data_IF_306752661546
#
_entry.id   IF_306752661546
#
_cell.length_a   1.000
_cell.length_b   1.000
_cell.length_c   1.000
_cell.angle_alpha   90.00
_cell.angle_beta   90.00
_cell.angle_gamma   90.00
#
_symmetry.space_group_name_H-M   'P 1'
#
loop_
_entity.id
_entity.type
_entity.pdbx_description
1 polymer ?
#
# COMPACT_ATOMS: atom_id res chain seq x y z
N UNK A 1 45.20 -32.98 1.55
CA UNK A 1 44.08 -32.17 0.55
C UNK A 1 43.52 -30.85 1.41
N UNK A 2 43.52 -29.74 0.39
CA UNK A 2 43.47 -28.88 1.33
C UNK A 2 42.00 -28.56 1.92
N UNK A 3 41.82 -27.98 2.95
CA UNK A 3 40.87 -27.63 3.98
C UNK A 3 39.91 -26.72 2.83
N UNK A 4 38.88 -26.83 2.42
CA UNK A 4 38.01 -25.84 1.94
C UNK A 4 38.05 -25.42 0.65
N UNK A 5 38.68 -25.66 -0.24
CA UNK A 5 38.76 -25.18 -1.84
C UNK A 5 39.92 -24.13 -1.90
N UNK A 6 40.26 -23.76 -1.14
CA UNK A 6 41.35 -23.09 -1.15
C UNK A 6 42.64 -23.06 -1.65
N UNK A 7 43.81 -22.66 -2.85
CA UNK A 7 44.75 -23.08 -2.47
C UNK A 7 46.32 -22.88 -1.78
N UNK A 8 46.78 -23.55 -2.31
CA UNK A 8 48.69 -23.15 -1.40
C UNK A 8 48.63 -21.53 -1.26
N UNK A 9 48.38 -21.05 -2.27
CA UNK A 9 49.01 -19.81 -2.28
C UNK A 9 47.09 -18.65 -2.08
N UNK A 10 46.73 -19.14 -1.73
CA UNK A 10 45.25 -18.65 -0.81
C UNK A 10 44.00 -18.05 -1.79
N UNK A 11 44.39 -18.54 -2.93
CA UNK A 11 43.45 -18.52 -4.32
C UNK A 11 41.93 -19.95 -3.82
N UNK A 12 40.62 -19.40 -3.96
CA UNK A 12 39.55 -19.96 -3.27
C UNK A 12 39.47 -20.91 -5.40
N UNK A 13 39.49 -22.17 -5.53
CA UNK A 13 39.09 -23.08 -6.43
C UNK A 13 38.07 -22.40 -7.19
N UNK A 14 37.20 -21.99 -6.69
CA UNK A 14 35.81 -22.04 -7.63
C UNK A 14 35.86 -20.22 -8.30
N UNK A 15 36.16 -19.41 -7.02
CA UNK A 15 35.53 -18.01 -7.52
C UNK A 15 37.30 -17.09 -8.21
N UNK A 16 38.35 -18.00 -7.93
CA UNK A 16 39.47 -17.80 -9.01
C UNK A 16 40.44 -16.27 -8.09
N UNK A 17 39.57 -16.34 -6.40
CA UNK A 17 39.85 -14.76 -6.35
C UNK A 17 40.43 -15.27 -4.71
N UNK A 18 40.70 -14.58 -3.46
CA UNK A 18 41.05 -15.05 -2.41
C UNK A 18 40.09 -15.37 -0.98
N UNK A 19 38.66 -15.41 -1.68
CA UNK A 19 37.48 -15.31 -0.79
C UNK A 19 36.65 -16.83 -1.81
N UNK A 20 35.66 -17.17 -0.81
CA UNK A 20 35.21 -18.48 -1.62
C UNK A 20 33.76 -17.66 -2.03
N UNK A 21 33.05 -18.65 -2.44
CA UNK A 21 31.84 -17.83 -2.98
C UNK A 21 30.93 -17.26 -1.88
N UNK A 22 31.01 -17.69 -0.30
CA UNK A 22 30.01 -16.87 0.19
C UNK A 22 31.16 -15.25 0.67
N UNK A 23 32.19 -15.57 0.35
CA UNK A 23 32.99 -14.02 0.09
C UNK A 23 34.03 -13.80 1.91
N UNK A 24 34.22 -15.48 2.55
CA UNK A 24 34.92 -15.23 3.23
C UNK A 24 36.42 -15.84 2.99
N UNK A 25 37.59 -15.72 3.25
CA UNK A 25 39.11 -15.83 2.71
C UNK A 25 39.20 -17.05 3.60
N UNK A 26 40.08 -17.41 2.86
CA UNK A 26 40.76 -18.95 3.71
C UNK A 26 41.15 -18.89 5.29
N UNK A 27 41.07 -17.32 5.90
CA UNK A 27 41.60 -17.46 7.24
C UNK A 27 39.85 -16.93 8.23
N UNK A 28 38.70 -17.58 7.25
CA UNK A 28 37.85 -17.30 7.72
C UNK A 28 37.05 -15.57 7.89
N UNK A 29 37.57 -14.97 7.38
CA UNK A 29 36.80 -13.52 7.31
C UNK A 29 37.09 -12.75 5.99
N UNK A 30 35.53 -12.08 5.82
CA UNK A 30 35.32 -11.36 4.88
C UNK A 30 36.34 -10.55 4.48
N UNK A 31 35.88 -9.60 2.97
CA UNK A 31 37.33 -8.61 2.98
C UNK A 31 37.01 -7.72 4.46
N UNK A 32 35.96 -7.31 4.64
CA UNK A 32 35.83 -6.32 5.62
C UNK A 32 36.48 -6.55 7.29
N UNK A 33 36.89 -7.95 6.96
CA UNK A 33 38.14 -8.59 8.41
C UNK A 33 36.90 -8.94 9.79
N UNK A 34 35.89 -9.18 8.55
CA UNK A 34 34.64 -10.17 10.29
C UNK A 34 34.16 -11.67 9.58
N UNK A 35 34.06 -12.39 10.42
CA UNK A 35 33.86 -13.63 9.94
C UNK A 35 32.38 -14.19 10.41
N UNK A 36 31.76 -15.40 9.74
CA UNK A 36 30.22 -15.71 9.51
C UNK A 36 29.82 -15.48 10.37
N UNK A 37 30.13 -14.75 11.43
CA UNK A 37 28.84 -14.57 12.54
C UNK A 37 29.27 -12.73 13.11
N UNK A 38 29.64 -11.83 11.61
CA UNK A 38 30.29 -10.93 11.68
C UNK A 38 31.26 -10.04 13.05
N UNK A 39 31.70 -11.15 13.48
CA UNK A 39 32.66 -10.41 14.43
C UNK A 39 33.89 -10.36 13.82
N UNK A 40 35.29 -9.56 14.45
CA UNK A 40 36.42 -9.36 13.68
C UNK A 40 36.96 -10.27 14.13
N UNK A 41 38.28 -10.13 13.95
CA UNK A 41 39.75 -10.97 14.39
C UNK A 41 39.64 -11.04 16.11
N UNK A 42 39.61 -9.53 16.59
CA UNK A 42 39.33 -9.12 18.09
C UNK A 42 37.55 -9.69 18.98
N UNK A 43 36.89 -10.27 17.88
CA UNK A 43 35.16 -10.76 18.36
C UNK A 43 34.65 -9.96 18.50
N UNK A 44 34.37 -8.35 17.90
CA UNK A 44 33.90 -7.40 17.84
C UNK A 44 33.35 -7.36 16.58
N UNK A 45 31.81 -6.87 16.60
CA UNK A 45 30.82 -6.73 15.21
C UNK A 45 31.19 -5.47 14.77
N UNK A 46 30.90 -4.55 13.82
CA UNK A 46 31.03 -3.47 13.64
C UNK A 46 30.79 -2.14 14.04
N UNK A 47 29.88 -2.56 15.40
CA UNK A 47 29.81 -1.45 16.03
C UNK A 47 30.49 -1.62 17.39
N UNK A 48 31.03 -2.49 17.69
CA UNK A 48 32.32 -2.78 18.79
C UNK A 48 31.58 -3.58 19.52
N UNK A 49 30.15 -4.26 19.84
CA UNK A 49 30.55 -5.12 20.44
C UNK A 49 30.49 -6.78 20.33
N UNK A 50 31.29 -7.24 21.30
CA UNK A 50 31.52 -8.97 21.34
C UNK A 50 29.19 -9.91 21.70
N UNK A 51 30.24 -10.91 20.97
CA UNK A 51 28.91 -11.69 21.27
C UNK A 51 27.91 -12.04 22.35
N UNK A 52 28.58 -11.42 23.42
CA UNK A 52 27.82 -11.11 24.84
C UNK A 52 26.60 -9.59 24.80
N UNK A 53 27.55 -8.98 23.64
CA UNK A 53 26.89 -7.46 23.92
C UNK A 53 27.91 -6.34 24.43
N UNK A 54 29.11 -6.88 25.30
CA UNK A 54 29.77 -5.94 25.64
C UNK A 54 30.51 -5.12 24.46
N UNK A 55 30.72 -3.72 24.83
CA UNK A 55 31.02 -2.95 23.93
C UNK A 55 32.38 -2.51 24.31
N UNK A 56 33.37 -2.78 23.45
CA UNK A 56 34.82 -2.47 23.00
C UNK A 56 35.53 -1.51 24.28
N UNK A 57 34.66 -0.14 23.80
CA UNK A 57 35.36 1.20 24.54
C UNK A 57 34.95 1.36 26.28
N UNK A 58 33.44 1.10 26.61
CA UNK A 58 32.57 1.33 27.72
C UNK A 58 33.08 -0.21 28.54
N UNK A 59 33.71 -1.61 28.26
CA UNK A 59 33.04 -2.35 29.01
C UNK A 59 32.28 -3.07 29.57
N UNK A 60 31.18 -2.56 29.26
CA UNK A 60 29.45 -2.39 29.29
C UNK A 60 28.58 -2.73 28.38
N UNK A 61 27.29 -3.51 28.68
CA UNK A 61 26.10 -3.51 27.78
C UNK A 61 25.63 -2.48 26.87
N UNK A 62 26.69 -1.01 26.54
CA UNK A 62 25.85 0.03 26.14
C UNK A 62 27.14 0.49 25.68
N UNK A 63 27.44 1.21 24.77
CA UNK A 63 28.39 1.72 23.58
C UNK A 63 28.45 3.22 24.27
N UNK A 64 29.41 4.26 23.91
CA UNK A 64 29.74 5.81 24.42
C UNK A 64 28.28 6.65 24.11
N UNK A 65 27.86 6.07 23.18
CA UNK A 65 26.18 7.28 23.17
C UNK A 65 25.24 6.43 23.94
N UNK A 66 25.02 5.51 24.85
CA UNK A 66 24.13 5.16 25.55
C UNK A 66 23.46 3.39 24.82
N UNK A 67 23.50 3.35 23.93
CA UNK A 67 23.28 2.22 22.64
C UNK A 67 23.71 0.60 23.10
N UNK A 68 22.59 0.02 23.00
CA UNK A 68 23.01 -1.45 23.16
C UNK A 68 23.20 -2.39 22.01
N UNK A 69 23.62 -3.25 21.69
CA UNK A 69 24.14 -3.89 20.18
C UNK A 69 22.75 -4.01 19.38
N UNK A 70 21.66 -3.85 19.90
CA UNK A 70 20.37 -3.68 19.34
C UNK A 70 19.75 -2.36 19.05
N UNK A 71 20.58 -1.29 19.70
CA UNK A 71 20.76 -0.05 19.31
C UNK A 71 19.35 0.55 20.17
N UNK A 72 19.17 -0.31 21.41
CA UNK A 72 18.29 0.79 22.72
C UNK A 72 18.92 1.58 23.26
N UNK A 73 18.47 2.57 23.55
CA UNK A 73 18.85 3.60 24.76
C UNK A 73 19.27 3.20 26.07
N UNK A 74 20.00 2.68 26.86
CA UNK A 74 20.31 2.37 28.48
C UNK A 74 19.15 2.79 29.47
N UNK A 75 18.83 4.27 28.92
CA UNK A 75 17.17 4.87 29.86
C UNK A 75 15.91 4.26 29.57
N UNK A 76 15.64 3.95 28.18
CA UNK A 76 14.47 3.73 27.97
C UNK A 76 14.01 2.41 27.71
N UNK A 77 15.30 1.66 27.86
CA UNK A 77 15.45 0.39 27.04
C UNK A 77 14.52 0.30 25.08
N UNK A 78 14.15 1.49 24.59
CA UNK A 78 13.48 1.47 23.06
C UNK A 78 14.84 2.03 22.19
N UNK A 79 14.71 1.85 20.98
CA UNK A 79 15.37 3.06 20.01
C UNK A 79 14.96 4.19 20.24
N UNK A 80 14.18 4.73 21.40
CA UNK A 80 13.52 6.36 21.44
C UNK A 80 14.47 6.95 22.69
N UNK A 81 15.13 7.92 22.32
CA UNK A 81 15.82 8.38 23.36
C UNK A 81 14.82 9.12 24.70
N UNK A 82 15.26 9.64 25.88
CA UNK A 82 14.56 10.25 26.90
C UNK A 82 13.04 11.47 26.40
N UNK A 83 13.98 11.80 25.07
CA UNK A 83 13.38 12.94 24.64
C UNK A 83 12.26 12.45 23.55
N UNK A 84 12.49 11.06 23.44
CA UNK A 84 11.38 10.67 22.26
C UNK A 84 12.19 10.71 20.89
N UNK A 85 13.11 11.11 20.46
CA UNK A 85 13.62 10.81 19.40
C UNK A 85 13.91 9.80 18.88
N UNK A 86 13.78 8.89 17.84
CA UNK A 86 14.45 7.51 17.11
C UNK A 86 15.84 7.79 16.77
N UNK A 87 16.56 6.85 17.32
CA UNK A 87 18.39 6.55 16.96
C UNK A 87 18.58 6.78 15.22
N UNK A 88 17.84 6.32 14.54
CA UNK A 88 18.16 6.22 13.05
C UNK A 88 17.52 7.45 12.31
N UNK A 89 16.25 7.90 12.41
CA UNK A 89 15.56 8.85 11.78
C UNK A 89 15.97 10.70 12.66
N UNK A 90 16.33 10.14 13.77
CA UNK A 90 16.46 11.57 14.54
C UNK A 90 15.07 12.40 14.80
N UNK A 91 13.94 12.15 14.34
CA UNK A 91 12.88 12.84 14.44
C UNK A 91 11.97 11.61 15.92
N UNK A 92 10.68 11.74 16.40
CA UNK A 92 9.95 11.44 17.33
C UNK A 92 9.51 10.03 16.50
N UNK A 93 9.41 10.10 15.51
CA UNK A 93 8.94 8.49 14.26
C UNK A 93 10.14 7.58 14.06
N UNK A 94 9.96 6.64 14.40
CA UNK A 94 10.61 5.16 13.59
C UNK A 94 10.74 5.64 11.79
N UNK A 95 11.02 4.62 11.07
CA UNK A 95 11.36 4.38 9.52
C UNK A 95 10.23 4.03 9.38
N UNK A 96 9.58 3.43 9.74
CA UNK A 96 8.01 3.30 9.74
C UNK A 96 6.91 4.51 9.62
N UNK A 97 7.40 5.39 10.35
CA UNK A 97 6.89 6.92 11.05
C UNK A 97 5.59 6.70 12.07
N UNK A 98 6.44 5.37 12.99
CA UNK A 98 5.05 5.63 14.77
C UNK A 98 6.28 5.57 15.67
N UNK A 99 5.35 6.59 16.58
CA UNK A 99 6.20 6.80 17.97
C UNK A 99 6.36 6.00 18.74
N UNK A 100 7.39 6.71 19.88
CA UNK A 100 7.60 5.42 21.16
C UNK A 100 6.33 5.21 21.53
N UNK A 101 5.60 5.90 21.70
CA UNK A 101 3.75 5.59 22.04
C UNK A 101 3.31 4.40 20.94
N UNK A 102 3.83 4.07 19.78
CA UNK A 102 3.26 3.32 18.77
C UNK A 102 2.40 3.83 17.88
N UNK A 103 2.27 5.15 17.88
CA UNK A 103 1.23 5.99 17.50
C UNK A 103 1.61 6.72 15.83
N UNK A 104 1.12 7.08 14.88
CA UNK A 104 1.31 8.23 13.97
C UNK A 104 1.40 9.06 14.02
N UNK A 105 1.40 9.50 13.13
CA UNK A 105 1.49 11.60 13.13
C UNK A 105 0.03 11.57 13.22
N UNK A 106 -0.78 10.76 12.51
CA UNK A 106 -2.31 10.58 12.39
C UNK A 106 -2.75 10.12 14.05
N UNK A 107 -1.81 9.81 14.97
CA UNK A 107 -2.67 9.51 15.66
C UNK A 107 -3.02 7.75 15.96
N UNK A 108 -2.61 7.15 15.03
CA UNK A 108 -3.67 5.93 14.59
C UNK A 108 -2.00 4.62 14.56
N UNK A 109 -2.54 3.50 15.19
CA UNK A 109 -1.23 2.79 15.59
C UNK A 109 -0.69 1.57 14.13
N UNK A 110 0.19 0.94 14.20
CA UNK A 110 0.29 -0.08 12.92
C UNK A 110 -0.96 -1.28 12.49
N UNK A 111 -2.01 -1.34 13.45
CA UNK A 111 -3.31 -1.78 12.96
C UNK A 111 -4.13 -1.20 12.50
N UNK A 112 -4.09 0.43 12.45
CA UNK A 112 -5.04 1.46 11.93
C UNK A 112 -6.16 2.03 13.11
N UNK A 113 -5.72 1.85 14.25
CA UNK A 113 -6.60 2.22 15.21
C UNK A 113 -5.89 3.16 16.02
N UNK A 114 -6.77 3.98 16.16
CA UNK A 114 -6.52 5.32 17.45
C UNK A 114 -6.28 4.71 18.60
N UNK A 115 -5.87 5.36 19.78
CA UNK A 115 -5.71 5.46 21.18
C UNK A 115 -6.65 5.15 21.97
N UNK A 116 -8.25 5.12 21.27
CA UNK A 116 -9.65 4.85 21.87
C UNK A 116 -9.97 3.70 21.19
N UNK A 117 -9.24 2.71 19.70
CA UNK A 117 -9.15 2.00 19.65
C UNK A 117 -10.05 1.87 18.41
N UNK A 118 -10.52 2.54 17.72
CA UNK A 118 -11.59 2.99 16.41
C UNK A 118 -10.31 3.14 15.18
N UNK A 119 -10.47 2.65 14.04
CA UNK A 119 -10.48 3.10 13.05
C UNK A 119 -10.71 4.36 12.96
N UNK A 120 -10.17 4.93 11.28
CA UNK A 120 -10.59 6.55 10.86
C UNK A 120 -11.72 6.52 10.30
N UNK A 121 -12.51 5.27 10.08
CA UNK A 121 -14.16 5.45 9.20
C UNK A 121 -14.95 5.17 11.50
N UNK A 122 -14.43 5.11 12.44
CA UNK A 122 -15.27 5.31 13.83
C UNK A 122 -15.69 3.48 14.22
N UNK A 123 -14.83 2.85 13.40
CA UNK A 123 -15.11 1.20 13.97
C UNK A 123 -13.99 0.47 15.22
N UNK A 124 -14.56 -0.32 16.02
CA UNK A 124 -13.21 -0.85 16.46
C UNK A 124 -13.11 -2.26 15.58
N UNK A 125 -11.86 -3.03 16.62
CA UNK A 125 -11.23 -4.22 16.10
C UNK A 125 -12.40 -4.95 15.89
N UNK A 126 -13.65 -5.24 16.49
CA UNK A 126 -14.77 -5.98 16.28
C UNK A 126 -15.69 -5.51 14.85
N UNK A 127 -15.85 -4.38 14.49
CA UNK A 127 -16.46 -3.74 13.77
C UNK A 127 -17.69 -2.85 14.29
N UNK A 128 -17.49 -2.57 15.76
CA UNK A 128 -18.69 -1.75 15.91
C UNK A 128 -18.29 -0.14 15.95
N UNK A 129 -19.01 0.22 15.71
CA UNK A 129 -18.89 2.08 14.98
C UNK A 129 -18.85 2.85 16.56
N UNK A 130 -18.39 3.92 16.64
CA UNK A 130 -18.26 4.60 17.66
C UNK A 130 -19.39 5.25 18.52
N UNK A 131 -20.34 5.98 17.16
CA UNK A 131 -21.56 6.59 17.35
C UNK A 131 -23.05 6.07 17.23
N UNK A 132 -22.88 4.73 16.83
CA UNK A 132 -24.54 4.04 16.90
C UNK A 132 -23.86 3.00 17.82
N UNK A 133 -22.91 2.18 18.01
CA UNK A 133 -22.73 1.24 19.32
C UNK A 133 -23.24 -0.19 18.23
N UNK A 134 -23.38 -0.04 17.38
CA UNK A 134 -23.92 -1.20 16.72
C UNK A 134 -22.83 -1.60 15.20
N UNK A 135 -23.05 -2.34 14.22
CA UNK A 135 -21.85 -2.35 13.11
C UNK A 135 -22.25 -2.29 11.98
N UNK A 136 -22.94 -1.17 12.19
CA UNK A 136 -22.79 -0.13 11.01
C UNK A 136 -22.39 1.59 11.71
N UNK A 137 -22.68 2.26 10.49
CA UNK A 137 -22.10 3.90 10.87
C UNK A 137 -23.68 4.23 10.67
N UNK A 138 -23.76 5.64 10.93
CA UNK A 138 -25.00 6.73 10.76
C UNK A 138 -25.46 6.69 9.53
N UNK A 139 -24.72 6.35 8.42
CA UNK A 139 -25.46 6.30 7.26
C UNK A 139 -25.90 4.83 6.85
N UNK A 140 -25.71 3.70 8.00
CA UNK A 140 -26.11 2.35 7.65
C UNK A 140 -25.35 1.62 6.70
N UNK A 141 -23.98 1.58 6.94
CA UNK A 141 -22.36 1.12 6.33
C UNK A 141 -21.68 0.07 7.44
N UNK A 142 -21.52 -0.80 7.26
CA UNK A 142 -20.82 -1.61 7.64
C UNK A 142 -18.95 -1.11 7.96
N UNK A 143 -17.73 -2.12 8.72
CA UNK A 143 -16.74 -0.92 8.24
C UNK A 143 -16.44 -1.66 6.86
N UNK A 144 -16.90 -3.16 6.45
CA UNK A 144 -16.39 -3.35 4.82
C UNK A 144 -17.15 -2.17 3.87
N UNK A 145 -18.36 -1.30 4.24
CA UNK A 145 -18.48 -0.45 3.60
C UNK A 145 -20.23 -1.01 2.88
N UNK A 146 -20.61 -2.24 3.34
CA UNK A 146 -21.45 -2.65 3.08
C UNK A 146 -23.06 -2.53 3.75
N UNK A 147 -23.89 -2.11 2.92
CA UNK A 147 -25.69 -1.28 3.53
C UNK A 147 -26.02 -2.56 4.53
N UNK A 148 -26.50 -2.09 5.59
CA UNK A 148 -26.97 -2.62 6.18
C UNK A 148 -28.06 -3.21 5.70
N UNK A 149 -29.16 -2.64 5.14
CA UNK A 149 -30.35 -3.28 4.48
C UNK A 149 -30.11 -4.29 3.50
N UNK A 150 -29.52 -4.50 2.71
CA UNK A 150 -29.25 -5.17 1.79
C UNK A 150 -27.68 -6.14 1.95
N UNK A 151 -27.00 -6.02 2.95
CA UNK A 151 -25.75 -7.11 2.85
C UNK A 151 -24.99 -6.42 2.07
N UNK A 152 -24.81 -5.60 1.07
CA UNK A 152 -24.08 -5.60 0.06
C UNK A 152 -23.41 -4.11 0.05
N UNK A 153 -22.40 -4.15 -1.05
CA UNK A 153 -21.56 -2.41 -1.37
C UNK A 153 -23.22 -1.49 -2.04
N UNK A 154 -24.18 -2.11 -2.05
CA UNK A 154 -25.14 -1.15 -2.87
C UNK A 154 -26.37 -1.01 -2.32
N UNK A 155 -26.93 0.17 -2.10
CA UNK A 155 -28.06 0.46 -1.60
C UNK A 155 -28.92 -0.42 -1.90
N UNK A 156 -30.94 -0.63 -1.49
CA UNK A 156 -32.50 -0.92 -2.16
C UNK A 156 -32.46 -0.65 -3.60
N UNK A 157 -31.71 0.47 -3.95
CA UNK A 157 -32.22 1.25 -4.98
C UNK A 157 -30.81 0.64 -6.01
N UNK A 158 -30.19 0.31 -5.21
CA UNK A 158 -28.43 -0.87 -6.52
C UNK A 158 -27.91 0.58 -6.25
N UNK A 159 -27.58 1.43 -5.61
CA UNK A 159 -26.09 2.52 -5.65
C UNK A 159 -25.40 2.25 -4.74
N UNK A 160 -24.11 2.25 -4.83
CA UNK A 160 -22.88 2.12 -3.84
C UNK A 160 -23.07 3.23 -3.34
N UNK A 161 -21.90 3.39 -2.14
CA UNK A 161 -21.78 4.67 -1.29
C UNK A 161 -21.48 6.10 -2.16
N UNK A 162 -20.36 5.81 -3.71
CA UNK A 162 -20.08 6.55 -4.67
C UNK A 162 -20.88 7.05 -5.45
N UNK A 163 -22.57 6.47 -5.22
CA UNK A 163 -23.57 7.09 -6.22
C UNK A 163 -23.64 6.16 -7.24
N UNK A 164 -22.62 5.71 -7.55
CA UNK A 164 -22.74 4.21 -9.18
C UNK A 164 -23.19 2.77 -8.92
N UNK A 165 -24.08 2.33 -9.53
CA UNK A 165 -24.92 1.18 -9.77
C UNK A 165 -23.39 -0.02 -10.12
N UNK A 166 -23.54 -0.93 -9.64
CA UNK A 166 -22.94 -1.90 -10.15
C UNK A 166 -22.23 -2.04 -11.64
N UNK A 167 -22.89 -1.59 -12.42
CA UNK A 167 -22.35 -1.40 -13.72
C UNK A 167 -21.53 -0.30 -13.96
N UNK A 168 -21.55 0.92 -12.76
CA UNK A 168 -20.48 2.07 -12.70
C UNK A 168 -21.47 3.23 -13.79
N UNK A 169 -22.89 2.95 -13.43
CA UNK A 169 -23.75 4.48 -13.65
C UNK A 169 -24.31 4.74 -12.84
N UNK A 170 -24.77 6.10 -12.39
CA UNK A 170 -25.17 6.94 -11.42
C UNK A 170 -26.71 6.85 -12.15
N UNK A 171 -27.52 7.45 -11.04
CA UNK A 171 -29.15 7.05 -11.20
C UNK A 171 -29.49 8.03 -13.01
N UNK A 172 -28.82 9.23 -13.33
CA UNK A 172 -29.07 9.51 -14.63
C UNK A 172 -28.44 8.44 -15.83
N UNK A 173 -27.81 7.11 -15.24
CA UNK A 173 -27.05 6.50 -16.94
C UNK A 173 -26.11 6.81 -16.99
N UNK A 174 -25.15 8.19 -16.21
CA UNK A 174 -23.66 7.92 -16.62
C UNK A 174 -22.60 7.70 -15.88
N UNK A 175 -21.61 7.46 -16.31
CA UNK A 175 -20.23 6.40 -15.92
C UNK A 175 -19.92 7.89 -15.43
N UNK A 176 -18.84 7.91 -13.81
CA UNK A 176 -18.03 8.37 -13.09
C UNK A 176 -17.31 9.75 -14.04
N UNK A 177 -16.89 9.23 -15.53
CA UNK A 177 -16.91 10.25 -16.54
C UNK A 177 -17.14 11.31 -17.31
N UNK A 178 -19.10 10.92 -16.76
CA UNK A 178 -20.14 11.95 -17.18
C UNK A 178 -20.56 11.36 -18.79
N UNK A 179 -20.00 10.17 -18.95
CA UNK A 179 -20.73 9.18 -20.36
C UNK A 179 -21.95 8.49 -20.27
N UNK A 180 -22.74 8.20 -20.91
CA UNK A 180 -23.67 7.30 -20.64
C UNK A 180 -22.70 5.45 -21.32
N UNK A 181 -23.94 4.61 -21.50
CA UNK A 181 -23.51 3.35 -21.87
C UNK A 181 -23.27 3.55 -23.32
N UNK A 182 -23.43 4.38 -24.63
CA UNK A 182 -23.10 4.67 -25.46
C UNK A 182 -22.16 5.45 -25.47
N UNK A 183 -21.25 5.57 -24.49
CA UNK A 183 -19.79 6.71 -24.82
C UNK A 183 -20.20 8.25 -25.09
N UNK A 184 -21.86 8.75 -24.44
CA UNK A 184 -22.08 10.06 -24.95
C UNK A 184 -22.28 10.94 -23.93
N UNK A 185 -21.82 11.60 -23.39
CA UNK A 185 -22.33 12.81 -22.80
C UNK A 185 -23.38 13.60 -22.17
N UNK A 186 -24.06 14.48 -21.36
CA UNK A 186 -25.03 14.76 -20.81
C UNK A 186 -25.39 16.06 -22.21
N UNK A 187 -24.27 16.32 -22.73
CA UNK A 187 -24.87 17.12 -24.46
C UNK A 187 -24.66 16.54 -25.53
N UNK A 188 -24.90 15.51 -25.56
CA UNK A 188 -24.51 13.91 -26.63
C UNK A 188 -23.61 14.16 -27.10
N UNK A 189 -22.67 14.79 -26.92
CA UNK A 189 -20.83 14.31 -27.36
C UNK A 189 -20.42 12.84 -27.08
N UNK A 190 -20.27 12.53 -27.99
CA UNK A 190 -19.69 11.20 -27.95
C UNK A 190 -18.08 11.45 -27.61
N UNK A 191 -17.26 10.75 -26.98
CA UNK A 191 -16.35 10.52 -25.64
C UNK A 191 -15.06 10.62 -26.91
N UNK A 192 -15.45 9.64 -27.75
CA UNK A 192 -14.56 9.35 -29.11
C UNK A 192 -14.12 10.35 -30.33
N UNK A 193 -15.06 10.61 -30.61
CA UNK A 193 -15.24 11.26 -32.58
C UNK A 193 -15.38 12.87 -31.41
N UNK A 194 -15.57 13.48 -30.55
CA UNK A 194 -15.82 14.26 -29.66
C UNK A 194 -17.26 15.32 -30.97
N UNK A 195 -18.06 14.74 -32.13
CA UNK A 195 -18.90 14.97 -32.09
C UNK A 195 -20.26 14.31 -31.63
N UNK A 196 -21.58 15.04 -31.68
CA UNK A 196 -22.77 14.01 -31.87
C UNK A 196 -23.10 12.82 -32.45
N UNK A 197 -21.92 12.11 -32.82
CA UNK A 197 -22.50 11.04 -33.70
C UNK A 197 -21.15 9.73 -33.15
N UNK A 198 -21.15 8.80 -32.90
CA UNK A 198 -20.31 7.80 -32.52
C UNK A 198 -19.75 7.33 -33.85
N UNK A 199 -19.01 6.56 -33.85
CA UNK A 199 -18.11 6.03 -34.83
C UNK A 199 -18.52 5.35 -36.15
N UNK A 200 -19.51 4.72 -35.64
CA UNK A 200 -21.00 3.75 -36.60
C UNK A 200 -21.49 5.27 -37.48
N UNK A 201 -21.28 6.98 -36.53
CA UNK A 201 -21.93 7.48 -37.69
C UNK A 201 -23.65 7.87 -36.94
N UNK A 202 -23.85 6.84 -36.05
CA UNK A 202 -25.04 7.56 -35.15
C UNK A 202 -24.76 8.39 -33.81
N UNK A 203 -25.69 9.18 -33.85
CA UNK A 203 -26.26 10.30 -32.62
C UNK A 203 -26.52 9.14 -31.39
N UNK A 204 -26.61 10.09 -29.85
CA UNK A 204 -27.05 9.23 -29.13
C UNK A 204 -28.23 8.93 -28.63
N UNK A 205 -29.40 9.06 -29.31
CA UNK A 205 -30.77 9.24 -29.60
C UNK A 205 -30.69 7.57 -30.64
N UNK A 206 -29.66 7.25 -31.12
CA UNK A 206 -29.49 5.70 -32.09
C UNK A 206 -29.74 6.65 -34.08
N UNK A 207 -29.94 7.68 -34.21
CA UNK A 207 -29.71 8.55 -35.47
C UNK A 207 -28.69 8.74 -35.71
N UNK A 208 -28.76 8.38 -37.65
CA UNK A 208 -27.79 8.91 -38.64
C UNK A 208 -28.00 10.20 -38.52
N UNK A 209 -26.61 11.30 -39.13
CA UNK A 209 -26.79 12.03 -40.06
C UNK A 209 -28.23 12.45 -40.51
N UNK A 210 -28.28 11.82 -41.86
CA UNK A 210 -30.07 11.43 -42.21
C UNK A 210 -31.47 11.11 -41.46
N UNK A 211 -30.72 11.44 -40.52
CA UNK A 211 -32.10 11.24 -39.58
C UNK A 211 -32.83 9.46 -39.48
N UNK A 212 -32.24 8.82 -40.31
CA UNK A 212 -32.78 7.40 -40.14
C UNK A 212 -31.77 6.19 -38.88
N UNK A 213 -32.20 5.64 -38.42
CA UNK A 213 -31.57 4.45 -37.41
C UNK A 213 -31.06 3.81 -38.03
N UNK A 214 -30.57 2.60 -37.98
CA UNK A 214 -29.82 1.29 -38.26
C UNK A 214 -30.25 0.46 -39.08
N UNK A 215 -31.33 0.53 -38.55
CA UNK A 215 -32.64 -0.19 -39.84
C UNK A 215 -33.44 0.73 -40.77
N UNK A 216 -32.66 1.64 -40.84
CA UNK A 216 -33.76 2.74 -41.69
C UNK A 216 -35.08 3.56 -41.95
N UNK A 217 -35.36 3.71 -40.36
CA UNK A 217 -36.36 4.11 -39.95
C UNK A 217 -35.96 5.30 -39.18
N UNK A 218 -36.73 6.77 -39.35
CA UNK A 218 -36.61 7.85 -38.53
C UNK A 218 -37.38 7.63 -37.23
N UNK A 219 -37.30 8.64 -36.33
CA UNK A 219 -37.34 8.95 -35.28
C UNK A 219 -38.83 8.23 -35.28
N UNK A 220 -39.82 8.89 -35.71
CA UNK A 220 -41.33 8.37 -35.97
C UNK A 220 -42.13 7.08 -36.31
N UNK A 221 -40.52 6.28 -36.77
CA UNK A 221 -40.74 4.88 -37.25
C UNK A 221 -41.14 4.79 -39.00
N UNK A 222 -41.01 5.67 -39.47
CA UNK A 222 -41.23 5.75 -41.05
C UNK A 222 -39.71 5.59 -41.66
N UNK A 223 -39.27 4.53 -42.91
CA UNK A 223 -38.27 4.29 -43.78
C UNK A 223 -38.43 5.58 -44.68
N UNK A 224 -37.31 5.58 -45.57
CA UNK A 224 -37.30 6.82 -46.92
C UNK A 224 -38.47 6.71 -47.51
N UNK A 225 -39.32 5.79 -47.59
CA UNK A 225 -40.47 5.42 -48.35
C UNK A 225 -41.43 6.15 -48.12
N UNK A 226 -41.51 6.49 -46.58
CA UNK A 226 -42.87 6.91 -45.76
C UNK A 226 -43.41 5.88 -45.17
N UNK A 227 -42.66 4.34 -45.11
CA UNK A 227 -43.76 3.03 -44.72
C UNK A 227 -43.29 2.61 -43.07
N UNK A 228 -43.95 2.93 -42.34
CA UNK A 228 -43.78 2.71 -40.89
C UNK A 228 -43.23 1.14 -40.55
N UNK A 229 -42.54 1.17 -39.83
CA UNK A 229 -41.84 0.20 -38.98
C UNK A 229 -43.19 -1.35 -39.19
#
# INVERSE_FOLDING_TARGET
>A
MSKNGFSKDGYHKATGTKFDEEGFGKDGFNKLGYDQDGLSKNGYDKNGFDKDGTHIATGNLFNTAGLDKEGNYEATGTPFNEEGYHKATGTEFDEEGFGKDGFNKLGYDQDGFNKNGYDKNGFDKDGTHIATGNLFNTAGLDKEGNYEATGTEFDEEGFGKDGFNKLGYDLDGFTKYGYDKNSFDKDGTHMITHTLFNTAGYDKDGFGKDGFDEDGFDKDGFNKLGKKK
#
